data_IF_791013287654
#
_entry.id   IF_791013287654
#
_cell.length_a   1.000
_cell.length_b   1.000
_cell.length_c   1.000
_cell.angle_alpha   90.00
_cell.angle_beta   90.00
_cell.angle_gamma   90.00
#
_symmetry.space_group_name_H-M   'P 1'
#
loop_
_entity.id
_entity.type
_entity.pdbx_description
1 polymer ?
#
# COMPACT_ATOMS: atom_id res chain seq x y z
N UNK A 1 10.36 -10.36 36.57
CA UNK A 1 9.63 -9.23 36.93
C UNK A 1 10.30 -7.55 36.77
N UNK A 2 9.21 -6.44 36.25
CA UNK A 2 10.10 -5.28 36.23
C UNK A 2 10.33 -4.75 37.35
N UNK A 3 11.54 -4.45 37.33
CA UNK A 3 11.94 -3.70 38.37
C UNK A 3 11.48 -2.19 38.49
N UNK A 4 11.08 -1.82 39.96
CA UNK A 4 10.23 -0.87 40.22
C UNK A 4 8.91 -0.29 39.65
N UNK A 5 8.27 -1.25 39.27
CA UNK A 5 7.16 -1.27 38.09
C UNK A 5 5.91 0.02 38.64
N UNK A 6 5.81 -0.03 39.66
CA UNK A 6 4.77 0.98 40.39
C UNK A 6 5.72 2.37 40.05
N UNK A 7 6.89 2.61 40.17
CA UNK A 7 7.54 3.77 39.90
C UNK A 7 7.30 4.12 38.38
N UNK A 8 7.94 3.01 37.67
CA UNK A 8 7.93 3.11 35.93
C UNK A 8 6.42 3.90 35.82
N UNK A 9 5.47 3.13 35.84
CA UNK A 9 4.33 3.39 35.86
C UNK A 9 4.25 4.36 35.54
N UNK A 10 4.20 5.17 37.47
CA UNK A 10 4.13 6.67 37.54
C UNK A 10 4.58 7.27 36.25
N UNK A 11 6.18 6.97 37.28
CA UNK A 11 6.68 7.95 35.88
C UNK A 11 6.64 7.84 34.33
N UNK A 12 5.99 6.75 33.30
CA UNK A 12 5.35 7.07 32.13
C UNK A 12 3.97 7.33 32.18
N UNK A 13 2.85 7.58 33.12
CA UNK A 13 1.68 8.19 33.63
C UNK A 13 2.23 9.84 33.31
N UNK A 14 2.87 10.34 33.86
CA UNK A 14 3.06 11.62 34.22
C UNK A 14 4.45 12.08 32.89
N UNK A 15 5.33 11.56 32.15
CA UNK A 15 5.85 11.92 30.91
C UNK A 15 4.49 12.12 30.29
N UNK A 16 3.50 11.05 29.54
CA UNK A 16 2.58 10.73 28.96
C UNK A 16 1.75 12.10 29.03
N UNK A 17 1.31 12.59 30.49
CA UNK A 17 0.20 13.67 30.84
C UNK A 17 0.72 14.60 30.55
N UNK A 18 1.73 15.23 30.34
CA UNK A 18 2.68 16.77 30.08
C UNK A 18 2.67 16.75 28.90
N UNK A 19 3.06 15.08 27.73
CA UNK A 19 3.08 15.68 26.26
C UNK A 19 0.94 15.71 25.97
N UNK A 20 0.53 15.42 26.89
CA UNK A 20 -1.18 15.40 26.13
C UNK A 20 -2.10 16.42 27.32
N UNK A 21 -1.32 17.11 27.73
CA UNK A 21 -2.52 18.32 28.53
C UNK A 21 -3.07 18.01 29.28
N UNK A 22 -2.38 17.22 30.30
CA UNK A 22 -2.89 16.84 31.41
C UNK A 22 -3.56 15.15 31.85
N UNK A 23 -3.90 14.82 30.84
CA UNK A 23 -4.57 13.46 30.77
C UNK A 23 -3.54 12.23 29.80
N UNK A 24 -2.98 11.62 30.73
CA UNK A 24 -2.70 10.21 30.05
C UNK A 24 -3.44 9.17 29.95
N UNK A 25 -2.83 8.28 28.80
CA UNK A 25 -2.75 7.62 28.20
C UNK A 25 -2.85 5.84 28.45
N UNK A 26 -3.91 5.34 28.98
CA UNK A 26 -3.36 4.06 29.69
C UNK A 26 -2.52 3.45 28.66
N UNK A 27 -3.12 2.82 27.33
CA UNK A 27 -2.25 2.25 26.12
C UNK A 27 -1.27 2.85 25.88
N UNK A 28 -0.75 4.13 26.44
CA UNK A 28 0.75 4.58 25.93
C UNK A 28 1.54 3.75 26.85
N UNK A 29 1.43 4.02 28.04
CA UNK A 29 1.93 3.68 29.62
C UNK A 29 2.02 1.89 28.99
N UNK A 30 1.61 0.93 28.53
CA UNK A 30 1.61 -0.27 28.65
C UNK A 30 2.66 -1.09 27.42
N UNK A 31 2.38 0.05 26.21
CA UNK A 31 3.43 0.43 25.28
C UNK A 31 4.87 0.53 25.88
N UNK A 32 4.81 1.78 26.61
CA UNK A 32 6.59 1.61 26.95
C UNK A 32 6.90 0.38 27.90
N UNK A 33 5.81 0.36 28.71
CA UNK A 33 6.82 -0.61 29.85
C UNK A 33 6.76 -1.97 28.86
N UNK A 34 6.53 -2.34 27.81
CA UNK A 34 7.13 -3.65 27.02
C UNK A 34 8.23 -2.98 26.49
N UNK A 35 8.56 -1.98 26.60
CA UNK A 35 10.32 -1.69 26.69
C UNK A 35 11.19 -2.20 27.71
N UNK A 36 10.43 -1.91 29.01
CA UNK A 36 10.67 -2.41 30.03
C UNK A 36 10.61 -4.06 30.16
N UNK A 37 10.21 -4.54 28.99
CA UNK A 37 10.29 -5.96 29.31
C UNK A 37 9.15 -6.83 30.30
N UNK A 38 7.84 -6.11 29.68
CA UNK A 38 6.36 -6.51 30.11
C UNK A 38 5.87 -7.43 29.06
N UNK A 39 5.36 -8.39 29.64
CA UNK A 39 5.48 -9.50 28.57
C UNK A 39 3.74 -9.32 28.15
N UNK A 40 3.57 -9.96 26.89
CA UNK A 40 1.52 -9.38 26.77
C UNK A 40 0.88 -10.55 27.59
N UNK A 41 1.17 -11.63 28.39
CA UNK A 41 0.54 -12.13 29.34
C UNK A 41 -0.01 -11.32 30.19
N UNK A 42 1.42 -10.68 30.91
CA UNK A 42 1.03 -10.09 31.96
C UNK A 42 0.53 -8.63 32.19
N UNK A 43 -0.29 -7.98 30.47
CA UNK A 43 -0.76 -6.90 30.66
C UNK A 43 -1.66 -6.45 31.26
N UNK A 44 -2.91 -8.06 31.21
CA UNK A 44 -4.12 -8.16 32.29
C UNK A 44 -4.08 -7.87 34.07
N UNK A 45 -3.19 -8.27 34.10
CA UNK A 45 -2.62 -8.09 35.59
C UNK A 45 -2.21 -6.68 35.58
N UNK A 46 -1.54 -6.27 34.53
CA UNK A 46 -1.18 -4.40 35.44
C UNK A 46 -1.71 -3.52 34.80
N UNK A 47 -2.90 -3.85 34.09
CA UNK A 47 -3.47 -2.90 33.45
C UNK A 47 -4.44 -2.47 34.80
N UNK A 48 -5.14 -2.96 35.77
CA UNK A 48 -6.02 -2.42 36.63
C UNK A 48 -4.97 -0.92 37.70
N UNK A 49 -3.59 -1.11 37.89
CA UNK A 49 -2.83 -1.09 38.43
C UNK A 49 -2.56 0.62 37.55
N UNK A 50 -2.44 0.54 36.17
CA UNK A 50 -2.02 1.70 35.16
C UNK A 50 -3.59 2.67 35.47
N UNK A 51 -4.69 2.17 35.65
CA UNK A 51 -5.84 2.50 35.08
C UNK A 51 -6.04 3.76 36.80
N UNK A 52 -5.53 3.18 37.97
CA UNK A 52 -5.54 3.49 38.93
C UNK A 52 -4.95 4.78 39.15
N UNK A 53 -3.51 4.41 39.10
CA UNK A 53 -1.86 5.78 38.40
C UNK A 53 -2.46 6.55 37.69
N UNK A 54 -3.33 6.09 36.50
CA UNK A 54 -3.60 7.21 35.72
C UNK A 54 -4.73 8.32 35.78
N UNK A 55 -5.69 7.78 37.14
CA UNK A 55 -7.27 8.50 37.27
C UNK A 55 -6.20 9.17 38.49
N UNK A 56 -5.51 8.86 39.37
CA UNK A 56 -4.60 9.75 40.45
C UNK A 56 -3.88 10.78 39.54
N UNK A 57 -2.95 10.74 38.75
CA UNK A 57 -2.50 12.13 37.45
C UNK A 57 -3.03 12.63 37.66
N UNK A 58 -4.42 12.30 36.81
CA UNK A 58 -5.58 13.39 35.76
C UNK A 58 -5.96 14.16 36.91
N UNK A 59 -5.75 14.06 38.07
CA UNK A 59 -6.54 15.06 39.12
C UNK A 59 -5.55 16.14 39.35
N UNK A 60 -4.22 15.55 38.86
CA UNK A 60 -3.23 16.74 39.58
C UNK A 60 -3.12 18.48 38.45
N UNK A 61 -2.73 19.17 39.02
CA UNK A 61 -2.61 20.22 37.54
C UNK A 61 -1.83 20.18 36.83
N UNK A 62 -1.30 20.37 35.32
CA UNK A 62 0.09 20.46 34.52
C UNK A 62 1.17 20.87 35.64
N UNK A 63 1.52 21.83 36.37
CA UNK A 63 2.51 22.55 36.93
C UNK A 63 2.93 21.30 38.26
N UNK A 64 1.82 20.58 38.98
CA UNK A 64 2.11 19.45 39.78
C UNK A 64 2.40 18.33 39.23
N UNK A 65 2.08 17.89 38.19
CA UNK A 65 2.46 16.80 37.14
C UNK A 65 3.59 16.90 36.55
N UNK A 66 4.25 18.10 35.94
CA UNK A 66 5.60 18.59 35.43
C UNK A 66 6.50 18.25 36.84
N UNK A 67 6.08 18.93 38.22
CA UNK A 67 7.03 18.86 39.49
C UNK A 67 7.13 17.79 39.98
N UNK A 68 6.30 16.83 39.63
CA UNK A 68 6.45 15.13 40.06
C UNK A 68 7.22 14.46 39.13
N UNK A 69 7.20 14.82 37.53
CA UNK A 69 7.95 13.94 36.76
C UNK A 69 9.22 13.94 37.19
N UNK A 70 10.08 15.09 37.23
CA UNK A 70 11.36 15.45 37.55
C UNK A 70 11.66 14.42 38.46
N UNK A 71 10.76 13.74 39.79
CA UNK A 71 11.51 12.55 40.45
C UNK A 71 11.55 11.45 40.05
N UNK A 72 11.30 10.85 38.57
CA UNK A 72 10.91 9.89 37.68
C UNK A 72 12.03 10.38 36.50
N UNK A 73 12.71 11.07 36.28
CA UNK A 73 13.51 11.19 35.11
C UNK A 73 14.61 10.24 34.97
N UNK A 74 15.08 9.80 36.06
CA UNK A 74 16.24 8.62 35.81
C UNK A 74 15.73 7.58 35.77
N UNK A 75 14.65 7.26 36.61
CA UNK A 75 14.52 5.60 36.80
C UNK A 75 13.54 5.16 35.27
N UNK A 76 12.96 6.42 34.52
CA UNK A 76 12.45 5.97 32.53
C UNK A 76 13.72 5.39 32.19
N UNK A 77 13.50 4.35 31.39
CA UNK A 77 14.52 4.23 29.95
C UNK A 77 14.10 5.10 29.26
N UNK A 78 15.14 5.95 28.87
CA UNK A 78 14.78 6.94 27.45
C UNK A 78 15.17 5.85 26.41
N UNK A 79 13.78 6.03 25.07
CA UNK A 79 14.07 5.48 24.04
C UNK A 79 15.11 5.61 23.75
N UNK A 80 16.12 4.56 23.27
CA UNK A 80 17.46 4.77 22.61
C UNK A 80 16.97 5.54 20.69
N UNK A 81 17.12 6.38 20.93
CA UNK A 81 17.07 6.98 19.48
C UNK A 81 18.06 6.68 18.24
N UNK A 82 16.94 5.39 18.26
CA UNK A 82 17.86 4.16 16.75
C UNK A 82 18.26 5.72 15.74
N UNK A 83 19.38 6.26 15.27
CA UNK A 83 19.96 7.11 14.28
C UNK A 83 20.02 5.93 13.37
N UNK A 84 18.84 6.47 12.15
CA UNK A 84 19.37 6.13 11.12
C UNK A 84 17.98 5.33 10.72
N UNK A 85 18.06 4.61 9.48
CA UNK A 85 17.11 3.32 9.03
C UNK A 85 17.45 2.21 9.50
N UNK A 86 16.69 1.38 10.33
CA UNK A 86 16.52 -0.15 10.24
C UNK A 86 17.10 -0.81 9.36
N UNK A 87 17.84 -2.11 9.44
CA UNK A 87 18.31 -2.78 8.65
C UNK A 87 17.20 -3.38 7.35
N UNK A 88 17.31 -3.25 6.26
CA UNK A 88 16.42 -3.68 5.09
C UNK A 88 17.08 -5.45 5.33
N UNK A 89 15.99 -6.21 5.23
CA UNK A 89 16.06 -7.83 5.30
C UNK A 89 16.47 -8.31 3.52
N UNK A 90 17.55 -9.23 3.22
CA UNK A 90 17.78 -9.69 1.87
C UNK A 90 18.71 -8.79 1.25
N UNK A 91 19.45 -7.49 2.27
CA UNK A 91 19.80 -6.36 0.93
C UNK A 91 21.29 -6.56 1.13
N UNK A 92 22.06 -7.56 0.06
CA UNK A 92 23.56 -7.55 0.61
C UNK A 92 24.40 -6.13 -0.40
N UNK A 93 23.48 -5.88 -1.79
CA UNK A 93 23.82 -4.41 -2.32
C UNK A 93 22.61 -4.66 -3.01
N UNK A 94 22.69 -3.26 -4.01
CA UNK A 94 22.04 -2.96 -5.21
C UNK A 94 20.63 -3.19 -5.22
N UNK A 95 19.82 -2.77 -4.50
CA UNK A 95 18.52 -2.86 -3.91
C UNK A 95 17.45 -2.09 -5.32
N UNK A 96 16.21 -2.61 -5.32
CA UNK A 96 15.94 -1.70 -6.30
C UNK A 96 14.40 -1.97 -5.96
N UNK A 97 14.13 -0.51 -6.12
CA UNK A 97 12.77 0.36 -5.62
C UNK A 97 11.77 1.01 -6.16
N UNK A 98 10.96 1.56 -5.76
CA UNK A 98 9.90 2.43 -6.25
C UNK A 98 9.15 3.77 -5.96
N UNK A 99 8.70 4.61 -6.47
CA UNK A 99 7.25 5.57 -5.83
C UNK A 99 7.03 5.62 -7.41
N UNK A 100 5.51 5.11 -7.04
CA UNK A 100 4.54 4.81 -8.41
C UNK A 100 3.28 5.70 -8.31
N UNK A 101 3.29 7.16 -8.16
CA UNK A 101 2.64 8.17 -7.97
C UNK A 101 1.39 8.21 -9.42
N UNK A 102 -0.59 7.99 -9.18
CA UNK A 102 -0.93 8.70 -9.95
C UNK A 102 -1.06 10.10 -10.39
N UNK A 103 -0.61 10.53 -11.86
CA UNK A 103 -0.67 12.35 -12.26
C UNK A 103 -2.20 12.55 -12.62
N UNK A 104 -2.67 12.76 -11.04
CA UNK A 104 -4.28 13.15 -11.14
C UNK A 104 -4.10 14.35 -9.73
N UNK A 105 -2.97 15.20 -9.96
CA UNK A 105 -3.01 16.25 -9.24
C UNK A 105 -1.79 16.10 -8.54
N UNK A 106 -1.17 17.38 -8.07
CA UNK A 106 -0.22 17.69 -7.05
C UNK A 106 0.48 16.88 -5.97
N UNK A 107 1.99 16.48 -5.95
CA UNK A 107 1.82 15.50 -4.42
C UNK A 107 1.85 16.38 -3.18
N UNK A 108 1.01 15.68 -2.05
CA UNK A 108 1.15 16.15 -0.87
C UNK A 108 2.07 15.56 -0.04
N UNK A 109 2.56 16.07 1.58
CA UNK A 109 3.44 15.74 2.40
C UNK A 109 3.40 14.24 2.33
N UNK A 110 2.20 13.80 2.47
CA UNK A 110 1.64 12.05 2.80
C UNK A 110 2.38 11.36 1.62
N UNK A 111 2.60 11.75 0.34
CA UNK A 111 3.39 11.10 -0.53
C UNK A 111 5.04 10.67 -0.42
N UNK A 112 5.38 12.23 -0.04
CA UNK A 112 6.71 12.76 0.19
C UNK A 112 6.91 11.07 1.40
N UNK A 113 6.55 11.20 2.45
CA UNK A 113 6.85 10.46 4.22
C UNK A 113 6.89 9.23 3.25
N UNK A 114 5.91 8.84 2.41
CA UNK A 114 5.52 7.21 2.52
C UNK A 114 6.18 6.79 1.61
N UNK A 115 7.32 7.53 0.64
CA UNK A 115 8.46 7.41 -0.24
C UNK A 115 9.59 7.26 -0.09
N UNK A 116 9.69 8.21 0.99
CA UNK A 116 11.30 8.77 1.04
C UNK A 116 12.17 7.64 2.26
N UNK A 117 11.81 6.01 2.24
CA UNK A 117 12.14 5.48 2.74
C UNK A 117 12.48 4.50 1.54
N UNK A 118 12.42 4.52 0.80
CA UNK A 118 12.07 3.64 -0.77
C UNK A 118 13.92 4.45 -1.14
N UNK A 119 14.07 6.11 -1.20
CA UNK A 119 14.83 6.85 -1.24
C UNK A 119 15.91 6.54 -0.60
N UNK A 120 15.91 6.72 0.24
CA UNK A 120 16.75 6.42 1.37
C UNK A 120 17.61 5.44 1.57
N UNK A 121 16.70 3.90 1.60
CA UNK A 121 16.88 3.06 1.35
C UNK A 121 18.01 2.45 0.20
N UNK A 122 17.93 3.51 -0.94
CA UNK A 122 18.43 2.89 -2.07
C UNK A 122 19.69 4.30 -1.43
N UNK A 123 19.88 5.02 -1.33
CA UNK A 123 21.02 5.74 -0.70
C UNK A 123 21.86 5.02 0.22
N UNK A 124 21.61 4.37 1.11
CA UNK A 124 21.89 3.28 1.71
C UNK A 124 22.39 1.68 1.43
N UNK A 125 22.05 1.28 0.68
CA UNK A 125 22.47 0.04 0.03
C UNK A 125 22.99 0.11 -1.70
N UNK A 126 22.95 0.80 -2.15
CA UNK A 126 23.13 1.46 -3.37
C UNK A 126 21.88 0.46 -4.41
N UNK A 127 22.13 0.59 -5.89
CA UNK A 127 20.61 0.10 -6.88
C UNK A 127 19.85 1.46 -7.23
N UNK A 128 18.88 0.85 -7.67
CA UNK A 128 17.95 1.75 -8.36
C UNK A 128 16.99 2.37 -7.38
N UNK A 129 16.55 3.46 -7.94
CA UNK A 129 15.14 4.29 -7.06
C UNK A 129 14.41 4.62 -8.67
N UNK A 130 13.26 3.90 -8.97
CA UNK A 130 12.13 4.54 -10.44
C UNK A 130 11.36 5.06 -9.29
N UNK A 131 10.77 6.28 -10.41
CA UNK A 131 9.33 7.01 -10.13
C UNK A 131 8.78 6.71 -11.74
N UNK A 132 7.75 5.69 -11.08
CA UNK A 132 7.20 5.32 -12.42
C UNK A 132 5.50 5.93 -12.32
N UNK A 133 5.02 7.42 -13.30
CA UNK A 133 4.14 7.72 -12.98
C UNK A 133 3.03 6.23 -13.39
N UNK A 134 1.56 6.37 -12.90
CA UNK A 134 0.84 5.12 -12.44
C UNK A 134 -0.10 5.73 -13.70
N UNK A 135 0.49 6.45 -15.28
CA UNK A 135 -1.37 6.90 -15.85
C UNK A 135 -1.78 5.93 -16.90
N UNK A 136 -2.68 4.52 -15.79
CA UNK A 136 -3.22 3.88 -16.76
C UNK A 136 -4.80 4.25 -16.58
N UNK A 137 -5.04 5.15 -16.08
CA UNK A 137 -6.34 5.95 -15.78
C UNK A 137 -6.31 7.25 -16.85
N UNK A 138 -6.99 6.92 -18.05
CA UNK A 138 -7.22 8.36 -18.89
C UNK A 138 -8.07 9.40 -18.16
N UNK A 139 -8.75 9.05 -17.45
CA UNK A 139 -9.74 10.10 -17.69
C UNK A 139 -9.20 10.94 -15.92
N UNK A 140 -8.41 10.28 -15.13
CA UNK A 140 -7.94 11.11 -13.98
C UNK A 140 -6.66 11.70 -14.46
N UNK A 141 -5.83 11.74 -14.96
CA UNK A 141 -4.78 11.94 -15.57
C UNK A 141 -5.17 13.52 -15.99
N UNK A 142 -3.79 13.84 -15.27
CA UNK A 142 -3.32 15.35 -15.31
C UNK A 142 -2.50 15.86 -16.33
N UNK A 143 -2.16 16.22 -17.26
CA UNK A 143 -0.88 16.39 -17.98
C UNK A 143 -0.16 17.42 -17.59
N UNK A 144 -0.42 18.37 -16.59
CA UNK A 144 0.55 19.68 -15.75
C UNK A 144 0.76 18.91 -14.35
N UNK A 145 0.58 17.57 -13.73
CA UNK A 145 0.92 16.95 -12.56
C UNK A 145 2.27 15.86 -12.91
N UNK A 146 2.32 15.89 -14.41
CA UNK A 146 3.72 14.99 -15.28
C UNK A 146 5.27 16.05 -14.46
N UNK A 147 4.67 17.53 -14.68
CA UNK A 147 5.67 18.92 -14.97
C UNK A 147 6.15 18.85 -13.24
N UNK A 148 4.95 18.87 -12.61
CA UNK A 148 4.91 18.87 -11.25
C UNK A 148 5.48 18.08 -10.24
N UNK A 149 5.31 16.96 -10.40
CA UNK A 149 5.58 15.40 -9.86
C UNK A 149 7.04 15.17 -10.13
N UNK A 150 7.75 15.76 -11.44
CA UNK A 150 9.15 15.09 -11.22
C UNK A 150 9.82 16.59 -10.64
N UNK A 151 9.38 18.03 -10.67
CA UNK A 151 9.95 18.96 -9.74
C UNK A 151 9.98 18.34 -8.31
N UNK A 152 9.20 17.94 -7.78
CA UNK A 152 8.60 17.36 -6.50
C UNK A 152 9.36 16.44 -5.75
N UNK A 153 9.51 15.22 -6.96
CA UNK A 153 10.32 13.95 -6.83
C UNK A 153 11.94 14.33 -6.75
N UNK A 154 12.46 15.76 -7.77
CA UNK A 154 14.10 16.11 -7.29
C UNK A 154 14.62 17.18 -6.30
N UNK A 155 13.61 17.36 -6.12
CA UNK A 155 13.64 17.96 -5.07
C UNK A 155 13.72 16.83 -3.89
N UNK A 156 12.32 16.50 -3.08
CA UNK A 156 12.30 15.64 -2.03
C UNK A 156 13.02 14.15 -1.91
N UNK A 157 13.82 13.49 -3.05
CA UNK A 157 14.48 12.40 -3.13
C UNK A 157 15.90 12.61 -3.79
N UNK A 158 15.99 13.44 -4.85
CA UNK A 158 17.38 13.80 -5.09
C UNK A 158 18.01 12.39 -5.59
N UNK A 159 17.48 11.29 -5.97
CA UNK A 159 18.30 10.27 -6.59
C UNK A 159 17.35 9.30 -7.29
N UNK A 160 16.56 9.94 -8.03
CA UNK A 160 15.55 9.25 -8.69
C UNK A 160 16.34 8.34 -10.10
N UNK A 161 16.67 7.36 -10.51
CA UNK A 161 17.26 6.37 -11.34
C UNK A 161 16.51 6.75 -12.64
N UNK A 162 15.70 6.48 -13.14
CA UNK A 162 14.26 6.92 -13.83
C UNK A 162 13.24 7.18 -13.63
N UNK A 163 12.58 7.93 -14.72
CA UNK A 163 11.06 8.33 -14.69
C UNK A 163 10.28 7.32 -15.74
N UNK A 164 9.30 6.73 -15.40
CA UNK A 164 8.62 5.81 -16.64
C UNK A 164 7.56 6.27 -16.33
N UNK A 165 7.18 6.36 -17.44
CA UNK A 165 5.33 5.94 -17.67
C UNK A 165 4.54 4.75 -17.86
N UNK A 166 3.52 4.08 -17.19
CA UNK A 166 2.91 2.87 -17.56
C UNK A 166 2.24 2.81 -18.77
N UNK A 167 1.76 4.19 -19.04
CA UNK A 167 0.80 4.33 -20.24
C UNK A 167 2.06 4.26 -21.70
N UNK A 168 3.27 3.84 -21.57
CA UNK A 168 4.15 3.36 -22.91
C UNK A 168 4.70 2.23 -22.48
N UNK A 169 4.00 1.29 -21.74
CA UNK A 169 4.14 0.14 -21.50
C UNK A 169 3.16 -0.91 -21.50
N UNK A 170 2.19 -0.20 -22.35
CA UNK A 170 1.11 -1.09 -23.15
C UNK A 170 0.87 -2.14 -23.64
N UNK A 171 1.69 -2.36 -24.51
CA UNK A 171 2.03 -3.83 -25.47
C UNK A 171 2.60 -4.65 -24.31
N UNK A 172 3.32 -4.46 -23.53
CA UNK A 172 3.90 -5.29 -22.03
C UNK A 172 2.91 -6.18 -21.76
N UNK A 173 1.99 -4.85 -21.29
CA UNK A 173 0.67 -5.11 -20.55
C UNK A 173 -0.02 -6.18 -20.92
N UNK A 174 -0.18 -5.93 -22.21
CA UNK A 174 -0.94 -6.72 -23.16
C UNK A 174 -0.68 -8.04 -23.44
N UNK A 175 0.73 -8.05 -23.49
CA UNK A 175 1.49 -9.47 -23.51
C UNK A 175 1.30 -10.76 -22.28
N UNK A 176 1.37 -9.93 -21.43
CA UNK A 176 0.69 -10.49 -19.89
C UNK A 176 -0.34 -10.92 -19.87
N UNK A 177 -1.13 -9.88 -20.33
CA UNK A 177 -2.52 -10.25 -20.25
C UNK A 177 -2.89 -11.62 -20.77
N UNK A 178 -2.12 -11.99 -21.94
CA UNK A 178 -2.59 -13.03 -23.25
C UNK A 178 -1.64 -13.95 -22.80
N UNK A 179 -0.99 -13.79 -21.93
CA UNK A 179 0.11 -15.24 -21.35
C UNK A 179 -0.72 -15.51 -20.09
N UNK A 180 -1.31 -14.70 -19.36
CA UNK A 180 -2.07 -15.37 -18.49
C UNK A 180 -3.55 -15.76 -18.57
N UNK A 181 -4.00 -15.30 -20.33
CA UNK A 181 -5.56 -16.40 -20.38
C UNK A 181 -5.02 -17.64 -21.21
N UNK A 182 -3.74 -17.84 -21.79
CA UNK A 182 -3.04 -18.55 -22.28
C UNK A 182 -3.09 -20.05 -21.18
N UNK A 183 -2.63 -19.36 -20.30
CA UNK A 183 -2.13 -20.50 -18.79
C UNK A 183 -3.16 -20.36 -18.15
N UNK A 184 -4.50 -20.05 -18.71
CA UNK A 184 -5.85 -20.10 -18.04
C UNK A 184 -5.95 -19.69 -16.56
N UNK A 185 -5.25 -18.87 -16.15
CA UNK A 185 -5.23 -17.75 -14.92
C UNK A 185 -5.94 -16.46 -15.36
N UNK A 186 -6.23 -16.57 -16.37
CA UNK A 186 -7.16 -14.86 -16.75
C UNK A 186 -8.59 -15.09 -17.95
N UNK A 187 -9.39 -14.43 -17.41
CA UNK A 187 -10.28 -14.76 -18.54
C UNK A 187 -11.51 -13.65 -18.61
N UNK A 188 -12.00 -13.38 -19.58
CA UNK A 188 -12.88 -11.88 -19.86
C UNK A 188 -14.50 -12.40 -19.24
N UNK A 189 -14.67 -11.93 -18.53
CA UNK A 189 -16.13 -11.56 -17.91
C UNK A 189 -16.90 -10.29 -18.97
N UNK A 190 -18.12 -10.62 -18.79
CA UNK A 190 -18.92 -9.82 -19.61
C UNK A 190 -20.74 -9.92 -18.44
N UNK A 191 -20.65 -10.46 -17.25
CA UNK A 191 -21.06 -9.33 -16.27
C UNK A 191 -20.96 -8.09 -16.05
N UNK A 192 -22.26 -7.86 -15.95
CA UNK A 192 -21.97 -6.33 -15.25
C UNK A 192 -21.57 -6.24 -13.79
N UNK A 193 -21.27 -5.21 -13.60
CA UNK A 193 -20.15 -5.24 -12.20
C UNK A 193 -20.92 -5.63 -10.67
N UNK A 194 -21.94 -4.96 -10.73
CA UNK A 194 -23.66 -5.54 -9.50
C UNK A 194 -23.79 -7.19 -9.81
N UNK A 195 -23.65 -7.61 -10.80
CA UNK A 195 -24.45 -9.45 -10.96
C UNK A 195 -22.62 -9.62 -10.83
N UNK A 196 -21.98 -9.66 -10.65
CA UNK A 196 -19.95 -10.33 -10.61
C UNK A 196 -19.87 -10.11 -8.76
N UNK A 197 -20.04 -8.56 -8.44
CA UNK A 197 -20.19 -8.74 -7.41
C UNK A 197 -20.98 -9.32 -6.24
N UNK A 198 -22.03 -9.47 -6.52
CA UNK A 198 -23.39 -10.36 -5.60
C UNK A 198 -22.79 -12.06 -5.84
N UNK A 199 -22.37 -12.35 -7.19
CA UNK A 199 -21.67 -13.82 -7.22
C UNK A 199 -20.56 -14.28 -6.26
N UNK A 200 -19.60 -13.25 -6.47
CA UNK A 200 -18.33 -12.72 -6.03
C UNK A 200 -19.07 -13.07 -4.28
N UNK A 201 -19.76 -12.25 -3.88
CA UNK A 201 -20.24 -12.40 -2.11
C UNK A 201 -20.30 -13.34 -1.62
N UNK A 202 -21.55 -14.06 -2.78
CA UNK A 202 -22.03 -15.47 -2.54
C UNK A 202 -21.03 -17.24 -2.85
N UNK A 203 -20.22 -16.32 -3.50
CA UNK A 203 -18.54 -17.63 -3.23
C UNK A 203 -19.29 -18.41 -4.48
N UNK A 204 -19.82 -18.11 -5.68
CA UNK A 204 -20.38 -18.54 -6.72
C UNK A 204 -19.48 -17.97 -7.97
N UNK A 205 -19.28 -19.26 -8.75
CA UNK A 205 -18.56 -18.91 -9.87
C UNK A 205 -19.51 -18.14 -11.13
N UNK A 206 -18.79 -16.90 -11.99
CA UNK A 206 -19.51 -16.23 -13.01
C UNK A 206 -19.76 -17.54 -14.23
N UNK A 207 -20.76 -17.30 -14.88
CA UNK A 207 -20.88 -18.51 -16.46
C UNK A 207 -19.44 -18.29 -16.88
N UNK A 208 -19.04 -16.92 -17.33
CA UNK A 208 -17.56 -16.62 -17.76
C UNK A 208 -16.33 -17.22 -17.60
N UNK A 209 -16.21 -17.53 -16.12
CA UNK A 209 -15.16 -18.44 -15.46
C UNK A 209 -14.44 -19.72 -16.28
N UNK A 210 -15.54 -20.28 -16.47
CA UNK A 210 -15.80 -21.76 -17.53
C UNK A 210 -15.45 -21.32 -18.90
N UNK A 211 -15.36 -20.50 -19.86
CA UNK A 211 -14.95 -20.32 -20.94
C UNK A 211 -13.81 -21.22 -21.16
N UNK A 212 -13.22 -21.40 -22.70
CA UNK A 212 -12.45 -22.33 -23.08
C UNK A 212 -11.01 -20.58 -23.23
N UNK A 213 -10.09 -21.37 -23.30
CA UNK A 213 -8.49 -20.38 -23.69
C UNK A 213 -9.19 -19.58 -24.74
N UNK A 214 -9.90 -20.03 -26.10
CA UNK A 214 -9.85 -19.99 -27.31
C UNK A 214 -11.03 -18.94 -27.34
N UNK A 215 -12.11 -19.25 -26.34
CA UNK A 215 -13.31 -18.32 -26.21
C UNK A 215 -12.78 -17.33 -25.74
N UNK A 216 -12.01 -16.95 -25.11
CA UNK A 216 -11.02 -15.95 -23.78
C UNK A 216 -10.41 -14.87 -24.88
N UNK A 217 -9.47 -15.92 -25.43
CA UNK A 217 -8.91 -15.05 -26.39
C UNK A 217 -9.32 -14.43 -27.57
N UNK A 218 -10.79 -15.13 -28.16
CA UNK A 218 -11.22 -13.99 -29.01
C UNK A 218 -11.63 -12.71 -28.61
N UNK A 219 -12.56 -13.34 -27.03
CA UNK A 219 -12.72 -12.20 -26.50
C UNK A 219 -12.01 -10.71 -25.75
N UNK A 220 -10.88 -11.50 -25.85
CA UNK A 220 -9.75 -10.76 -25.35
C UNK A 220 -9.54 -9.29 -27.28
N UNK A 221 -9.50 -10.14 -28.29
CA UNK A 221 -9.01 -9.49 -29.30
C UNK A 221 -10.77 -8.38 -29.66
N UNK A 222 -11.55 -8.54 -28.82
CA UNK A 222 -12.80 -8.11 -29.20
C UNK A 222 -12.75 -7.29 -28.41
N UNK A 223 -12.07 -7.00 -27.16
CA UNK A 223 -11.76 -5.86 -25.94
C UNK A 223 -10.74 -4.98 -27.00
N UNK A 224 -9.59 -5.42 -27.52
CA UNK A 224 -8.89 -4.31 -28.22
C UNK A 224 -9.04 -4.08 -29.26
N UNK A 225 -10.04 -5.01 -30.11
CA UNK A 225 -11.01 -4.12 -31.61
C UNK A 225 -11.74 -2.60 -31.02
N UNK A 226 -11.01 -1.74 -31.87
CA UNK A 226 -11.68 -0.28 -31.87
C UNK A 226 -13.30 -0.45 -32.50
N UNK A 227 -12.96 -1.26 -33.73
CA UNK A 227 -14.40 -0.52 -34.84
C UNK A 227 -15.42 -1.54 -33.99
N UNK A 228 -15.80 -3.11 -33.81
CA UNK A 228 -16.54 -4.24 -34.00
C UNK A 228 -16.31 -4.69 -32.57
N UNK A 229 -15.85 -3.95 -31.71
CA UNK A 229 -15.71 -4.82 -29.99
C UNK A 229 -16.02 -4.61 -29.12
N UNK A 230 -16.22 -4.85 -27.98
CA UNK A 230 -17.23 -4.80 -26.88
C UNK A 230 -16.83 -3.05 -26.52
N UNK A 231 -17.86 -2.65 -26.07
CA UNK A 231 -18.28 -0.97 -25.82
C UNK A 231 -17.80 -1.07 -24.05
N UNK A 232 -17.47 0.05 -23.31
CA UNK A 232 -17.32 0.35 -21.93
C UNK A 232 -18.24 -0.11 -21.04
N UNK A 233 -17.48 -0.78 -20.28
CA UNK A 233 -18.71 -1.64 -19.37
C UNK A 233 -18.89 -2.90 -19.60
N UNK A 234 -18.98 -3.51 -20.76
CA UNK A 234 -19.38 -4.89 -21.42
C UNK A 234 -18.66 -5.67 -21.48
N UNK A 235 -17.10 -5.67 -20.99
CA UNK A 235 -16.11 -6.45 -20.74
C UNK A 235 -14.98 -6.51 -19.87
N UNK A 236 -14.59 -7.07 -18.97
CA UNK A 236 -13.59 -6.70 -18.31
C UNK A 236 -12.44 -8.13 -17.90
N UNK A 237 -11.36 -8.08 -18.25
CA UNK A 237 -10.03 -9.27 -18.45
C UNK A 237 -9.97 -9.02 -16.55
N UNK A 238 -10.73 -10.76 -16.24
CA UNK A 238 -10.36 -10.78 -14.40
C UNK A 238 -9.47 -11.61 -14.24
N UNK A 239 -8.36 -11.84 -13.52
CA UNK A 239 -7.62 -12.98 -12.91
C UNK A 239 -8.48 -13.83 -12.51
N UNK A 240 -8.67 -15.64 -12.75
CA UNK A 240 -9.06 -16.08 -12.48
C UNK A 240 -8.37 -17.32 -11.27
N UNK A 241 -8.82 -16.56 -10.32
CA UNK A 241 -7.83 -17.16 -8.37
C UNK A 241 -7.65 -18.37 -8.76
N UNK A 242 -6.55 -18.90 -8.41
CA UNK A 242 -6.16 -20.89 -8.49
C UNK A 242 -6.93 -21.27 -7.01
N UNK A 243 -6.82 -22.41 -7.25
CA UNK A 243 -7.78 -23.56 -6.47
C UNK A 243 -7.15 -23.37 -4.71
N UNK A 244 -6.00 -23.17 -5.11
CA UNK A 244 -4.79 -23.40 -3.85
C UNK A 244 -4.85 -22.22 -3.38
N UNK A 245 -5.54 -20.71 -3.97
CA UNK A 245 -5.61 -19.60 -3.65
C UNK A 245 -7.37 -19.33 -3.12
N UNK A 246 -8.09 -20.77 -2.65
CA UNK A 246 -9.49 -21.58 -2.54
C UNK A 246 -10.17 -20.46 -3.88
N UNK A 247 -9.93 -20.01 -4.66
CA UNK A 247 -10.62 -19.37 -6.63
C UNK A 247 -11.65 -18.46 -5.83
N UNK A 248 -13.01 -18.62 -5.89
CA UNK A 248 -13.76 -17.85 -5.35
C UNK A 248 -14.62 -18.03 -3.73
N UNK A 249 -13.90 -19.27 -3.19
CA UNK A 249 -14.34 -19.46 -2.10
C UNK A 249 -13.18 -18.56 -0.69
N UNK A 250 -12.44 -18.33 -1.60
CA UNK A 250 -10.96 -17.35 -0.64
C UNK A 250 -11.75 -16.57 0.28
N UNK A 251 -11.21 -16.61 1.65
CA UNK A 251 -12.23 -15.85 2.82
C UNK A 251 -12.39 -14.13 2.26
N UNK A 252 -11.06 -13.82 1.60
CA UNK A 252 -11.00 -12.55 1.47
C UNK A 252 -11.61 -12.29 0.51
N UNK A 253 -12.90 -11.24 0.01
CA UNK A 253 -13.47 -11.16 -1.29
C UNK A 253 -12.62 -10.35 -2.08
N UNK A 254 -11.16 -9.30 -1.61
CA UNK A 254 -10.83 -8.66 -2.74
C UNK A 254 -9.78 -9.76 -3.53
N UNK A 255 -9.85 -11.07 -3.02
CA UNK A 255 -8.90 -11.95 -3.82
C UNK A 255 -10.01 -12.85 -4.88
N UNK A 256 -10.66 -12.77 -4.64
CA UNK A 256 -12.14 -13.41 -5.76
C UNK A 256 -12.21 -12.70 -7.32
N UNK A 257 -11.38 -13.47 -8.13
CA UNK A 257 -11.78 -13.24 -9.58
C UNK A 257 -11.69 -11.84 -9.75
N UNK A 258 -9.80 -11.11 -9.53
CA UNK A 258 -10.33 -9.59 -9.67
C UNK A 258 -9.77 -9.22 -10.79
N UNK A 259 -10.49 -7.87 -11.17
CA UNK A 259 -9.87 -7.41 -12.49
C UNK A 259 -8.64 -7.32 -12.72
N UNK A 260 -8.12 -7.22 -14.15
CA UNK A 260 -7.15 -6.95 -14.58
C UNK A 260 -6.87 -5.54 -15.33
N UNK A 261 -7.92 -5.85 -16.56
CA UNK A 261 -8.00 -4.33 -17.54
C UNK A 261 -9.63 -4.44 -17.72
N UNK A 262 -9.75 -3.24 -18.18
CA UNK A 262 -11.07 -2.68 -18.25
C UNK A 262 -10.90 -1.58 -19.78
N UNK A 263 -11.73 -1.87 -20.50
CA UNK A 263 -12.31 -0.50 -21.45
C UNK A 263 -12.61 0.47 -21.21
N UNK A 264 -11.67 1.52 -21.38
CA UNK A 264 -11.70 3.15 -21.10
C UNK A 264 -11.57 3.83 -22.26
N UNK A 265 -12.78 4.45 -23.23
CA UNK A 265 -12.59 5.22 -24.44
C UNK A 265 -12.18 6.70 -24.26
N UNK A 266 -11.94 7.36 -22.63
CA UNK A 266 -11.28 8.44 -22.52
C UNK A 266 -10.00 8.88 -23.20
N UNK A 267 -9.86 10.40 -23.58
CA UNK A 267 -9.14 10.42 -24.61
C UNK A 267 -7.54 10.64 -22.99
N UNK A 268 -6.53 9.68 -23.01
CA UNK A 268 -5.33 9.59 -22.48
C UNK A 268 -4.50 11.06 -23.13
N UNK A 269 -4.29 12.07 -21.86
CA UNK A 269 -3.39 12.95 -21.99
C UNK A 269 -1.95 12.96 -23.19
N UNK A 270 -1.13 11.45 -22.79
CA UNK A 270 -0.23 11.23 -23.61
C UNK A 270 -0.76 10.37 -24.64
N UNK A 271 -1.09 9.33 -24.29
CA UNK A 271 -1.33 8.56 -25.43
C UNK A 271 -2.29 8.68 -26.40
N UNK A 272 -2.90 9.56 -26.21
CA UNK A 272 -4.53 10.30 -26.72
C UNK A 272 -5.28 8.77 -27.21
N UNK A 273 -5.74 8.75 -28.05
CA UNK A 273 -6.70 7.80 -28.40
C UNK A 273 -6.05 6.43 -29.16
N UNK A 274 -4.92 6.08 -28.68
CA UNK A 274 -4.38 5.12 -29.01
C UNK A 274 -4.58 3.78 -28.48
N UNK A 275 -4.92 3.52 -26.95
CA UNK A 275 -5.82 2.20 -26.28
C UNK A 275 -6.77 3.04 -26.16
N UNK A 276 -7.37 1.47 -25.67
CA UNK A 276 -8.65 1.27 -25.81
C UNK A 276 -8.95 0.59 -24.21
N UNK A 277 -8.59 -0.53 -24.39
CA UNK A 277 -8.64 -0.92 -23.33
C UNK A 277 -7.00 -0.62 -21.76
N UNK A 278 -7.43 -0.17 -21.20
CA UNK A 278 -6.81 -0.04 -19.87
C UNK A 278 -5.94 -1.20 -18.71
N UNK A 279 -5.05 -1.45 -18.67
CA UNK A 279 -4.37 -2.20 -17.40
C UNK A 279 -4.99 -1.28 -15.58
N UNK A 280 -5.36 -2.48 -15.19
CA UNK A 280 -5.54 -1.78 -13.83
C UNK A 280 -4.17 -2.54 -12.76
N UNK A 281 -4.26 -1.81 -11.72
CA UNK A 281 -3.35 -1.31 -10.44
C UNK A 281 -2.69 -3.03 -10.30
N UNK A 282 -3.27 -3.96 -10.31
CA UNK A 282 -2.80 -5.22 -10.24
C UNK A 282 -1.86 -6.08 -11.40
N UNK A 283 -2.22 -5.76 -12.36
CA UNK A 283 -1.94 -6.11 -13.85
C UNK A 283 -0.19 -5.10 -13.72
N UNK A 284 -0.70 -4.15 -14.07
CA UNK A 284 0.43 -2.87 -14.51
C UNK A 284 1.50 -3.21 -12.73
N UNK A 285 1.45 -3.00 -12.35
CA UNK A 285 1.95 -2.88 -10.74
C UNK A 285 3.06 -3.72 -11.30
N UNK A 286 2.32 -5.79 -11.32
CA UNK A 286 2.99 -6.45 -11.35
C UNK A 286 4.04 -6.97 -12.10
N UNK A 287 3.66 -6.60 -13.15
CA UNK A 287 4.61 -6.38 -14.67
C UNK A 287 5.22 -5.84 -14.60
N UNK A 288 5.37 -4.45 -14.57
CA UNK A 288 6.29 -3.17 -13.89
C UNK A 288 7.56 -4.07 -12.74
N UNK A 289 6.65 -4.41 -11.44
CA UNK A 289 7.86 -5.04 -10.84
C UNK A 289 8.72 -6.27 -11.41
N UNK A 290 7.99 -7.22 -12.33
CA UNK A 290 8.64 -8.19 -12.69
C UNK A 290 9.73 -7.98 -13.82
N UNK A 291 9.47 -6.90 -14.88
CA UNK A 291 10.50 -6.18 -15.50
C UNK A 291 11.22 -5.18 -15.05
N UNK A 292 11.04 -4.76 -14.01
CA UNK A 292 11.97 -3.89 -13.35
C UNK A 292 12.78 -4.71 -12.65
N UNK A 293 13.07 -5.84 -12.36
CA UNK A 293 13.53 -6.71 -10.82
C UNK A 293 13.14 -6.30 -9.69
N UNK A 294 12.15 -5.99 -9.46
CA UNK A 294 11.97 -4.97 -8.18
C UNK A 294 12.34 -6.06 -6.90
N UNK A 295 13.01 -5.51 -5.95
CA UNK A 295 13.51 -6.31 -4.64
C UNK A 295 12.81 -6.00 -3.76
N UNK A 296 12.43 -4.88 -3.42
CA UNK A 296 12.24 -3.83 -2.42
C UNK A 296 11.21 -3.30 -2.71
N UNK A 297 9.71 -3.55 -1.85
CA UNK A 297 8.80 -2.23 -1.81
C UNK A 297 7.94 -2.24 -0.70
N UNK A 298 8.14 -0.99 -0.25
CA UNK A 298 7.29 -0.02 0.92
C UNK A 298 6.66 0.79 0.41
N UNK A 299 5.38 0.60 1.28
CA UNK A 299 3.84 1.42 0.72
C UNK A 299 3.24 1.43 2.03
N UNK A 300 1.64 1.99 1.59
CA UNK A 300 1.17 2.36 2.62
C UNK A 300 0.24 1.10 2.80
N UNK A 301 -0.52 0.40 4.02
CA UNK A 301 -0.65 -0.56 4.98
C UNK A 301 -2.20 -0.90 3.82
N UNK A 302 -2.85 0.33 3.20
CA UNK A 302 -4.09 0.14 2.47
C UNK A 302 -4.12 -1.46 1.45
N UNK A 303 -2.37 -1.09 0.88
CA UNK A 303 -2.15 -1.79 0.02
C UNK A 303 -1.80 -3.07 0.00
N UNK A 304 -1.86 -3.76 1.05
CA UNK A 304 -1.73 -5.07 1.70
C UNK A 304 -2.46 -6.47 0.94
N UNK A 305 -3.94 -6.05 0.59
CA UNK A 305 -4.78 -6.72 -0.24
C UNK A 305 -4.18 -6.70 -1.92
N UNK A 306 -3.72 -5.49 -2.22
CA UNK A 306 -3.24 -5.57 -3.59
C UNK A 306 -1.61 -6.40 -3.71
N UNK A 307 -0.69 -6.17 -2.70
CA UNK A 307 0.41 -7.36 -2.49
C UNK A 307 -0.30 -8.71 -2.75
N UNK A 308 -0.52 -9.15 -1.80
CA UNK A 308 -1.33 -10.57 -2.19
C UNK A 308 -1.71 -10.57 -3.45
N UNK A 309 -2.96 -10.09 -4.08
CA UNK A 309 -3.13 -10.02 -5.76
C UNK A 309 -1.78 -9.82 -6.28
N UNK A 310 -1.14 -9.57 -6.05
CA UNK A 310 0.05 -9.26 -7.06
C UNK A 310 1.09 -10.52 -6.84
N UNK A 311 0.99 -10.80 -5.70
CA UNK A 311 1.58 -11.80 -5.51
C UNK A 311 1.08 -13.29 -5.84
N UNK A 312 -0.23 -13.95 -5.99
CA UNK A 312 -1.15 -14.48 -7.53
C UNK A 312 -0.30 -14.56 -7.91
N UNK A 313 0.06 -13.35 -9.07
CA UNK A 313 0.12 -13.24 -10.45
C UNK A 313 1.69 -13.57 -10.70
N UNK A 314 2.16 -13.41 -9.44
CA UNK A 314 3.88 -13.75 -9.94
C UNK A 314 3.72 -15.34 -9.70
N UNK A 315 2.84 -16.08 -8.51
CA UNK A 315 3.04 -17.13 -8.62
C UNK A 315 2.74 -18.31 -9.65
N UNK A 316 1.11 -17.40 -10.54
CA UNK A 316 0.99 -18.61 -11.29
C UNK A 316 1.84 -18.55 -12.71
N UNK A 317 2.79 -17.21 -13.54
CA UNK A 317 3.55 -16.55 -13.88
C UNK A 317 5.15 -17.97 -13.76
N UNK A 318 5.02 -18.35 -12.71
CA UNK A 318 6.11 -19.11 -12.00
C UNK A 318 7.31 -18.23 -11.38
N UNK A 319 6.82 -17.02 -11.07
CA UNK A 319 7.68 -16.19 -10.54
C UNK A 319 8.07 -15.88 -9.17
N UNK A 320 7.25 -16.82 -8.05
CA UNK A 320 6.98 -16.47 -6.88
C UNK A 320 8.34 -16.14 -6.34
N UNK A 321 9.12 -16.75 -6.26
CA UNK A 321 10.56 -16.40 -5.75
C UNK A 321 11.23 -14.97 -6.06
N UNK A 322 10.87 -14.63 -7.12
CA UNK A 322 11.06 -12.78 -7.75
C UNK A 322 10.23 -11.87 -6.92
N UNK A 323 9.40 -12.29 -6.24
CA UNK A 323 8.17 -11.60 -5.78
C UNK A 323 9.22 -10.86 -4.78
N UNK A 324 8.82 -9.31 -4.25
CA UNK A 324 9.58 -8.30 -3.72
C UNK A 324 9.41 -8.52 -2.38
N UNK A 325 10.07 -8.33 -1.53
CA UNK A 325 10.39 -7.91 0.00
C UNK A 325 9.36 -6.86 -0.03
N UNK A 326 8.10 -6.88 0.86
CA UNK A 326 7.06 -6.07 0.88
C UNK A 326 6.95 -5.44 2.26
N UNK A 327 6.81 -4.37 2.67
CA UNK A 327 6.53 -3.91 3.83
C UNK A 327 5.46 -2.85 3.71
N UNK A 328 4.45 -2.33 4.48
CA UNK A 328 3.51 -1.72 4.94
C UNK A 328 3.82 -0.83 6.16
N UNK A 329 3.82 0.56 5.84
CA UNK A 329 3.67 1.77 6.63
C UNK A 329 1.92 1.95 7.19
N UNK A 330 1.79 2.65 8.42
CA UNK A 330 0.85 2.89 9.20
C UNK A 330 0.79 4.32 8.39
N UNK A 331 -0.98 4.70 8.24
CA UNK A 331 -1.15 6.48 7.68
C UNK A 331 -0.69 7.74 8.71
N UNK A 332 -0.19 7.88 8.21
CA UNK A 332 0.52 9.77 8.91
C UNK A 332 -0.85 10.16 8.94
N UNK A 333 -1.10 10.42 10.34
CA UNK A 333 -2.56 11.71 10.21
C UNK A 333 -1.51 13.03 10.75
N UNK A 334 -2.15 14.15 10.23
CA UNK A 334 -1.66 15.61 11.24
C UNK A 334 -3.07 15.61 11.99
N UNK A 335 -2.62 16.12 12.88
CA UNK A 335 -3.31 16.93 13.75
C UNK A 335 -4.18 18.00 12.86
N UNK A 336 -2.98 19.17 12.13
CA UNK A 336 -3.58 20.19 11.71
C UNK A 336 -3.43 20.49 10.56
N UNK A 337 -3.41 19.29 9.60
CA UNK A 337 -3.40 19.67 8.38
C UNK A 337 -4.02 18.74 7.48
N UNK A 338 -5.17 19.03 6.72
CA UNK A 338 -6.28 17.57 5.83
C UNK A 338 -5.01 17.67 4.57
N UNK A 339 -4.92 16.30 4.04
CA UNK A 339 -3.94 15.32 3.05
C UNK A 339 -4.85 14.85 2.46
N UNK A 340 -6.29 14.89 2.55
CA UNK A 340 -6.91 14.28 1.38
C UNK A 340 -7.28 14.25 0.49
N UNK A 341 -7.14 13.93 -1.17
CA UNK A 341 -6.76 14.87 -1.94
C UNK A 341 -8.57 15.23 -2.67
N UNK A 342 -9.66 14.81 -2.24
CA UNK A 342 -10.87 15.17 -2.00
C UNK A 342 -11.66 16.10 -1.71
N UNK A 343 -10.95 16.67 -0.56
CA UNK A 343 -11.02 17.53 0.45
C UNK A 343 -10.27 18.41 0.08
N UNK A 344 -8.81 18.49 -0.12
CA UNK A 344 -7.96 19.79 -0.60
C UNK A 344 -8.44 20.50 -2.00
N UNK A 345 -9.38 19.41 -2.78
CA UNK A 345 -9.83 19.66 -4.30
C UNK A 345 -11.27 20.45 -3.70
N UNK A 346 -11.55 20.64 -2.71
CA UNK A 346 -13.26 21.25 -1.99
C UNK A 346 -12.95 22.99 -1.63
N UNK A 347 -11.62 23.03 -1.33
CA UNK A 347 -11.24 24.29 -0.84
C UNK A 347 -10.70 25.00 -1.55
#
# INVERSE_FOLDING_TARGET
>A
MIENLDKKIKGYALKNSIHYGGKPNPGSIVSALFNEGLEKSEVKTVMPKIQKLVDEISKLSLEEQEKEYEKFKEILSERESREGLPELPNSDKDVVMRFRPAPSGPLHLGHVISNMYNSLYVKKYGGKFYVIFDDTDPESTIKESYTQIKKDCTWAFGNVTKYLYASDRMELYYDYAKRLIESENAYVCNCSAESFKELATKKKECPCRKKTVQKNSGDWEKMLNKKDGFAEGEAVLRFKTPKEEKGMENPNPAMRDFPLARINLHEHPKQKKKYRVWPLMNLSVSVDDIELEMTHVIRGKDHKDNAQRQKMIYKVLGMEKKFPWTFFIGRIKFNDLELSKEKLWKQ
#
